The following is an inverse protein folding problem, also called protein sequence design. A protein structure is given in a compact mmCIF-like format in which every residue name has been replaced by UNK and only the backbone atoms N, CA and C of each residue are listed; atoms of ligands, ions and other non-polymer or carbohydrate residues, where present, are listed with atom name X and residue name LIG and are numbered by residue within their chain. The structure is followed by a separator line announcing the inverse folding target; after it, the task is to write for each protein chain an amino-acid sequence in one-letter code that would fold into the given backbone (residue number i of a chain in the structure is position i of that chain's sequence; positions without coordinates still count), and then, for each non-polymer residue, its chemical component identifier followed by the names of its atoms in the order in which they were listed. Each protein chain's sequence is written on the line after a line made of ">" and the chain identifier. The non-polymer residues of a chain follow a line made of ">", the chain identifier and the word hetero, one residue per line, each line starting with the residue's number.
data_IF_609694515027
#
_entry.id   IF_609694515027
#
_cell.length_a   1.000
_cell.length_b   1.000
_cell.length_c   1.000
_cell.angle_alpha   90.00
_cell.angle_beta   90.00
_cell.angle_gamma   90.00
#
_symmetry.space_group_name_H-M   'P 1'
#
loop_
_entity.id
_entity.type
_entity.pdbx_description
1 polymer ?
#
# COMPACT_ATOMS: atom_id res chain seq x y z
N UNK A 1 0.43 -24.51 11.77
CA UNK A 1 -0.55 -24.09 12.84
C UNK A 1 0.43 -23.07 13.37
N UNK A 2 1.96 -23.45 13.94
CA UNK A 2 3.29 -22.74 14.74
C UNK A 2 3.96 -21.68 13.95
N UNK A 3 3.60 -21.19 12.34
CA UNK A 3 4.29 -20.56 11.69
C UNK A 3 3.77 -18.89 11.67
N UNK A 4 2.49 -18.78 11.75
CA UNK A 4 1.54 -17.81 11.55
C UNK A 4 0.79 -17.59 13.12
N UNK A 5 0.97 -17.83 14.16
CA UNK A 5 1.01 -17.71 15.49
C UNK A 5 1.96 -16.87 16.16
N UNK A 6 3.23 -17.96 15.88
CA UNK A 6 4.41 -16.79 16.09
C UNK A 6 4.90 -15.92 15.82
N UNK A 7 4.10 -15.23 14.39
CA UNK A 7 4.70 -13.93 13.03
C UNK A 7 3.55 -13.05 13.93
N UNK A 8 2.30 -13.52 14.51
CA UNK A 8 1.31 -12.51 15.12
C UNK A 8 1.62 -12.07 16.47
N UNK A 9 2.48 -12.77 17.29
CA UNK A 9 2.62 -12.28 18.49
C UNK A 9 1.59 -13.16 19.82
N UNK A 10 0.66 -13.61 19.19
CA UNK A 10 -1.15 -14.04 19.95
C UNK A 10 -0.41 -15.62 20.44
N UNK A 11 -1.37 -16.04 21.56
CA UNK A 11 -1.04 -17.07 22.29
C UNK A 11 -2.53 -17.96 21.27
N UNK A 12 -1.87 -19.24 20.79
CA UNK A 12 -2.61 -20.10 20.24
C UNK A 12 -4.44 -20.43 20.89
N UNK A 13 -4.33 -20.42 22.34
CA UNK A 13 -5.19 -20.51 22.51
C UNK A 13 -6.13 -19.17 22.82
N UNK A 14 -6.31 -18.22 22.78
CA UNK A 14 -7.29 -17.43 22.35
C UNK A 14 -7.32 -16.62 21.46
N UNK A 15 -6.30 -17.14 19.76
CA UNK A 15 -7.15 -17.29 18.51
C UNK A 15 -8.14 -18.57 18.45
N UNK A 16 -8.29 -19.36 18.78
CA UNK A 16 -9.15 -20.68 19.18
C UNK A 16 -10.49 -20.16 19.10
N UNK A 17 -10.65 -19.31 20.08
CA UNK A 17 -11.86 -18.98 21.22
C UNK A 17 -12.28 -17.68 20.62
N UNK A 18 -11.74 -16.78 19.34
CA UNK A 18 -11.64 -15.77 18.70
C UNK A 18 -12.66 -16.14 17.39
N UNK A 19 -11.84 -16.94 16.68
CA UNK A 19 -11.73 -17.17 15.25
C UNK A 19 -12.32 -19.19 15.11
N UNK A 20 -13.31 -19.21 14.72
CA UNK A 20 -13.76 -20.31 14.22
C UNK A 20 -12.58 -21.26 13.35
N UNK A 21 -12.14 -20.88 12.86
CA UNK A 21 -11.21 -21.67 11.84
C UNK A 21 -9.94 -20.58 11.55
N UNK A 22 -9.10 -21.01 10.78
CA UNK A 22 -7.99 -20.32 10.37
C UNK A 22 -8.17 -19.67 8.80
N UNK A 23 -9.21 -20.38 8.67
CA UNK A 23 -9.63 -19.27 7.30
C UNK A 23 -10.08 -18.01 7.65
N UNK A 24 -11.26 -18.61 9.01
CA UNK A 24 -12.00 -17.20 9.73
C UNK A 24 -11.02 -15.73 10.04
N UNK A 25 -9.86 -16.31 10.78
CA UNK A 25 -8.85 -15.24 11.30
C UNK A 25 -8.12 -14.61 9.75
N UNK A 26 -7.98 -15.27 8.83
CA UNK A 26 -7.19 -14.79 8.11
C UNK A 26 -7.79 -13.57 7.25
N UNK A 27 -9.11 -14.00 7.35
CA UNK A 27 -10.06 -13.55 6.45
C UNK A 27 -10.39 -11.91 7.43
N UNK A 28 -10.57 -11.68 8.66
CA UNK A 28 -10.52 -11.19 9.78
C UNK A 28 -9.03 -10.35 9.47
N UNK A 29 -8.31 -10.87 9.57
CA UNK A 29 -6.66 -10.00 9.36
C UNK A 29 -6.32 -9.05 8.09
N UNK A 30 -7.22 -9.89 6.53
CA UNK A 30 -7.31 -9.25 5.61
C UNK A 30 -8.35 -8.10 5.22
N UNK A 31 -9.53 -8.05 6.02
CA UNK A 31 -10.01 -7.19 6.46
C UNK A 31 -9.47 -5.92 6.83
N UNK A 32 -8.85 -6.22 8.40
CA UNK A 32 -8.09 -5.26 8.65
C UNK A 32 -7.28 -4.69 8.24
N UNK A 33 -6.28 -5.27 7.26
CA UNK A 33 -4.92 -4.85 6.13
C UNK A 33 -6.01 -3.89 5.19
N UNK A 34 -7.27 -4.26 4.90
CA UNK A 34 -8.17 -3.30 3.63
C UNK A 34 -8.40 -2.19 4.12
N UNK A 35 -9.26 -2.26 5.58
CA UNK A 35 -9.34 -0.71 6.57
C UNK A 35 -8.24 -0.13 7.07
N UNK A 36 -7.20 -0.22 7.06
CA UNK A 36 -5.85 0.26 7.39
C UNK A 36 -5.10 1.10 5.97
N UNK A 37 -5.28 0.20 4.94
CA UNK A 37 -5.75 1.18 3.11
C UNK A 37 -5.81 2.27 3.16
N UNK A 38 -7.44 1.67 3.58
CA UNK A 38 -8.30 3.03 3.00
C UNK A 38 -8.50 3.76 4.31
N UNK A 39 -8.14 3.87 5.45
CA UNK A 39 -7.35 5.05 5.94
C UNK A 39 -6.46 5.59 5.43
N UNK A 40 -5.17 5.07 4.96
CA UNK A 40 -4.35 6.09 4.44
C UNK A 40 -4.67 6.71 3.16
N UNK A 41 -5.24 5.69 2.35
CA UNK A 41 -5.52 6.96 0.81
C UNK A 41 -6.90 7.98 1.67
N UNK A 42 -7.69 7.94 2.21
CA UNK A 42 -8.50 8.60 3.10
C UNK A 42 -8.05 9.63 3.55
N UNK A 43 -6.58 9.66 4.29
CA UNK A 43 -5.73 11.02 5.01
C UNK A 43 -5.08 11.51 4.35
N UNK A 44 -4.05 10.65 3.17
CA UNK A 44 -3.24 11.12 2.36
C UNK A 44 -3.72 12.33 1.21
N UNK A 45 -5.50 12.75 0.76
CA UNK A 45 -5.83 13.95 0.48
C UNK A 45 -5.20 14.03 -0.90
N UNK A 46 -5.32 12.86 -2.00
CA UNK A 46 -5.08 12.80 -3.32
C UNK A 46 -5.94 13.39 -3.85
N UNK A 47 -6.75 14.08 -3.96
CA UNK A 47 -7.41 15.39 -4.60
C UNK A 47 -6.96 16.15 -4.28
N UNK A 48 -6.95 16.88 -3.21
CA UNK A 48 -7.28 18.14 -3.01
C UNK A 48 -5.65 18.80 -2.72
N UNK A 49 -4.79 17.89 -2.49
CA UNK A 49 -3.19 18.45 -1.54
C UNK A 49 -2.91 18.41 -3.04
N UNK A 50 -1.41 19.26 -3.30
CA UNK A 50 -0.10 19.38 -4.33
C UNK A 50 -0.01 18.17 -4.40
N UNK A 51 0.84 17.74 -5.76
CA UNK A 51 0.61 15.61 -5.81
C UNK A 51 2.17 15.63 -5.20
N UNK A 52 2.85 16.37 -5.05
CA UNK A 52 4.44 16.00 -4.03
C UNK A 52 4.20 15.46 -2.79
N UNK A 53 3.14 16.36 -2.19
CA UNK A 53 2.32 16.57 -0.73
C UNK A 53 1.86 15.19 -0.15
N UNK A 54 0.79 14.81 -1.40
CA UNK A 54 -0.11 13.81 -1.61
C UNK A 54 0.58 12.32 -1.44
N UNK A 55 1.32 12.62 -2.76
CA UNK A 55 2.02 11.17 -2.48
C UNK A 55 3.14 10.97 -1.97
N UNK A 56 3.72 12.20 -0.99
CA UNK A 56 5.04 11.93 0.36
C UNK A 56 3.90 10.92 1.56
N UNK A 57 2.55 11.61 1.63
CA UNK A 57 1.63 11.45 3.07
C UNK A 57 1.37 10.02 2.56
N UNK A 58 0.86 9.50 1.29
CA UNK A 58 1.05 8.31 1.19
C UNK A 58 1.64 7.32 1.18
N UNK A 59 2.73 7.73 1.09
CA UNK A 59 3.87 6.53 0.83
C UNK A 59 4.24 6.80 2.67
N UNK A 60 4.54 7.54 3.29
CA UNK A 60 4.80 7.51 4.78
C UNK A 60 3.78 6.78 5.43
N UNK A 61 2.43 7.20 5.01
CA UNK A 61 1.48 5.52 5.87
C UNK A 61 1.04 4.74 5.29
N UNK A 62 1.21 4.61 4.19
CA UNK A 62 1.32 3.25 3.45
C UNK A 62 2.43 2.27 4.32
N UNK A 63 3.67 2.65 4.15
CA UNK A 63 4.74 1.89 4.43
C UNK A 63 4.41 1.09 5.69
N UNK A 64 4.60 1.75 7.19
CA UNK A 64 3.73 0.79 8.13
C UNK A 64 2.90 -0.05 7.60
N UNK A 65 1.83 0.19 6.96
CA UNK A 65 0.73 -1.08 7.04
C UNK A 65 1.26 -1.81 6.13
N UNK A 66 2.07 -1.72 4.91
CA UNK A 66 2.69 -2.84 4.11
C UNK A 66 3.74 -3.67 5.27
N UNK A 67 4.40 -3.11 5.57
CA UNK A 67 5.75 -3.69 6.69
C UNK A 67 4.41 -4.76 7.84
N UNK A 68 3.55 -4.77 8.16
CA UNK A 68 3.05 -5.41 8.89
C UNK A 68 2.65 -6.54 8.00
N UNK A 69 2.54 -6.94 7.15
CA UNK A 69 1.90 -7.73 6.18
C UNK A 69 2.46 -8.87 5.09
N UNK A 70 3.25 -9.87 5.52
CA UNK A 70 4.68 -10.73 4.34
C UNK A 70 3.38 -11.01 3.07
N UNK A 71 4.74 -10.81 2.19
CA UNK A 71 4.20 -10.66 0.78
C UNK A 71 3.08 -12.37 0.39
N UNK A 72 3.46 -13.24 0.92
CA UNK A 72 2.72 -14.48 1.20
C UNK A 72 1.21 -14.46 1.42
N UNK A 73 0.96 -13.33 2.39
CA UNK A 73 -0.24 -13.04 2.40
C UNK A 73 -1.21 -12.17 1.82
N UNK A 74 -0.84 -11.52 0.27
CA UNK A 74 -1.28 -11.03 -0.93
C UNK A 74 -1.86 -12.40 -1.77
N UNK A 75 -0.93 -13.23 -2.05
CA UNK A 75 -1.63 -14.23 -2.80
C UNK A 75 -2.82 -14.94 -2.11
N UNK A 76 -3.19 -15.36 -1.00
CA UNK A 76 -4.06 -15.98 -0.24
C UNK A 76 -5.41 -15.18 -0.53
N UNK A 77 -4.94 -13.68 -0.30
CA UNK A 77 -6.32 -12.71 -0.67
C UNK A 77 -6.81 -12.48 -1.83
N UNK A 78 -6.01 -12.91 -2.87
CA UNK A 78 -7.29 -12.96 -4.29
C UNK A 78 -8.46 -13.94 -4.06
N UNK A 79 -8.36 -15.06 -3.40
CA UNK A 79 -9.28 -15.79 -3.46
C UNK A 79 -10.62 -15.19 -3.04
N UNK A 80 -10.39 -14.60 -2.31
CA UNK A 80 -12.12 -13.84 -1.47
C UNK A 80 -12.84 -12.36 -2.49
N UNK A 81 -13.58 -13.04 -3.10
CA UNK A 81 -14.21 -11.97 -4.13
C UNK A 81 -14.51 -10.86 -3.59
N UNK A 82 -14.61 -10.26 -2.27
CA UNK A 82 -15.06 -9.11 -1.34
C UNK A 82 -13.86 -7.98 -1.45
N UNK A 83 -12.96 -9.06 -1.39
CA UNK A 83 -11.81 -8.76 -0.58
C UNK A 83 -10.86 -7.91 -2.08
N UNK A 84 -11.08 -8.53 -3.18
CA UNK A 84 -10.94 -8.38 -4.37
C UNK A 84 -11.90 -7.20 -4.67
N UNK A 85 -12.95 -6.96 -4.62
CA UNK A 85 -13.74 -5.78 -5.35
C UNK A 85 -13.11 -4.16 -4.03
N UNK A 86 -12.88 -4.64 -2.90
CA UNK A 86 -11.97 -3.53 -2.40
C UNK A 86 -10.68 -3.37 -2.10
N UNK A 87 -10.11 -3.81 -2.70
CA UNK A 87 -8.87 -3.72 -3.35
C UNK A 87 -8.51 -3.38 -4.77
N UNK A 88 -9.45 -3.18 -5.54
CA UNK A 88 -9.63 -2.97 -6.98
C UNK A 88 -9.70 -1.42 -6.76
N UNK A 89 -11.13 -1.00 -5.78
CA UNK A 89 -11.81 0.47 -5.25
C UNK A 89 -10.38 1.11 -4.94
N UNK A 90 -9.57 0.44 -4.19
CA UNK A 90 -8.29 1.14 -3.42
C UNK A 90 -7.53 1.53 -4.53
N UNK A 91 -7.10 0.48 -5.29
CA UNK A 91 -6.30 0.55 -6.62
C UNK A 91 -6.43 1.97 -7.54
N UNK A 92 -7.83 1.96 -8.01
CA UNK A 92 -8.62 2.86 -8.95
C UNK A 92 -8.48 4.38 -8.37
N UNK A 93 -8.50 4.67 -6.78
CA UNK A 93 -7.86 5.76 -6.48
C UNK A 93 -6.57 6.30 -6.68
N UNK A 94 -5.84 5.36 -6.68
CA UNK A 94 -4.00 5.47 -6.94
C UNK A 94 -4.05 5.67 -8.24
N UNK A 95 -4.29 4.74 -9.06
CA UNK A 95 -4.49 5.04 -10.76
C UNK A 95 -5.11 6.88 -11.01
N UNK A 96 -6.04 6.79 -10.65
CA UNK A 96 -6.70 8.21 -10.74
C UNK A 96 -5.89 9.46 -10.18
N UNK A 97 -5.25 9.21 -8.80
CA UNK A 97 -4.24 9.92 -8.54
C UNK A 97 -2.93 10.42 -9.70
N UNK A 98 -2.41 8.92 -10.07
CA UNK A 98 -1.65 9.04 -11.05
C UNK A 98 -2.00 9.71 -12.21
N UNK A 99 -2.91 9.71 -12.90
CA UNK A 99 -3.26 10.69 -13.90
C UNK A 99 -3.49 11.66 -13.80
N UNK A 100 -3.91 12.33 -12.27
CA UNK A 100 -3.68 13.73 -12.22
C UNK A 100 -2.70 13.92 -11.76
N UNK A 101 -1.47 13.34 -11.65
CA UNK A 101 0.22 13.80 -11.56
C UNK A 101 0.51 13.91 -12.79
N UNK A 102 0.01 13.56 -14.15
CA UNK A 102 0.73 13.99 -15.32
C UNK A 102 -0.36 14.89 -15.83
N UNK A 103 -1.67 15.01 -15.57
CA UNK A 103 -2.42 16.27 -15.84
C UNK A 103 -1.77 17.09 -15.39
N UNK A 104 -1.52 17.22 -14.03
CA UNK A 104 -0.82 18.77 -13.28
C UNK A 104 0.82 18.84 -13.89
N UNK A 105 0.80 17.85 -14.58
CA UNK A 105 2.51 18.13 -15.23
C UNK A 105 4.03 17.94 -14.01
N UNK A 106 3.14 17.12 -13.03
CA UNK A 106 3.84 16.49 -11.95
C UNK A 106 4.79 15.47 -12.70
N UNK A 107 4.02 14.43 -13.71
CA UNK A 107 4.71 13.66 -14.30
C UNK A 107 4.82 13.84 -15.60
N UNK A 108 5.65 13.63 -16.50
CA UNK A 108 6.18 13.68 -17.56
C UNK A 108 4.65 13.08 -18.63
N UNK A 109 4.33 14.46 -19.36
CA UNK A 109 3.02 14.10 -20.15
C UNK A 109 3.12 12.65 -21.27
N UNK A 110 4.28 12.00 -21.90
CA UNK A 110 4.14 11.17 -22.62
C UNK A 110 4.40 9.73 -21.74
N UNK A 111 4.62 9.87 -20.46
CA UNK A 111 4.63 8.28 -19.47
C UNK A 111 2.91 8.15 -19.69
N UNK A 112 3.14 6.45 -19.64
CA UNK A 112 2.03 5.48 -19.56
C UNK A 112 2.03 5.66 -18.06
N UNK A 113 0.25 5.87 -17.99
CA UNK A 113 -0.05 5.47 -16.51
C UNK A 113 0.13 4.38 -15.74
N UNK A 114 -0.24 3.05 -16.37
CA UNK A 114 0.03 1.87 -15.58
C UNK A 114 1.48 1.33 -15.45
N UNK A 115 2.46 2.39 -16.33
CA UNK A 115 3.68 2.13 -15.95
C UNK A 115 4.39 2.71 -14.67
N UNK A 116 3.68 4.51 -14.57
CA UNK A 116 3.81 5.20 -13.26
C UNK A 116 3.36 4.24 -12.19
N UNK A 117 2.22 3.94 -12.18
CA UNK A 117 1.43 3.44 -11.39
C UNK A 117 2.12 2.06 -10.86
N UNK A 118 2.90 1.20 -11.57
CA UNK A 118 3.49 -0.18 -11.32
C UNK A 118 4.74 0.32 -10.87
N UNK A 119 5.71 1.26 -11.29
CA UNK A 119 6.73 1.77 -10.67
C UNK A 119 6.25 2.43 -9.08
N UNK A 120 5.36 3.30 -8.81
CA UNK A 120 4.76 3.23 -7.53
C UNK A 120 4.90 2.24 -6.63
N UNK A 121 4.21 1.30 -7.23
CA UNK A 121 3.90 0.01 -5.72
C UNK A 121 5.38 -0.77 -5.36
N UNK A 122 6.18 -0.69 -7.22
CA UNK A 122 7.57 -1.26 -6.69
C UNK A 122 8.30 -1.10 -5.65
N UNK A 123 8.47 0.61 -5.69
CA UNK A 123 9.09 1.64 -4.81
C UNK A 123 8.44 1.20 -3.40
N UNK A 124 6.99 1.34 -3.28
CA UNK A 124 6.80 1.13 -1.60
C UNK A 124 7.20 -0.07 -1.55
N UNK A 125 6.59 -1.14 -2.05
CA UNK A 125 6.79 -2.65 -1.78
C UNK A 125 8.61 -2.76 -1.45
N UNK A 126 9.56 -2.33 -2.36
CA UNK A 126 11.01 -2.61 -1.80
C UNK A 126 11.22 -1.97 -0.48
N UNK A 127 10.57 -0.20 -0.01
CA UNK A 127 11.16 0.68 1.07
C UNK A 127 10.56 -0.08 2.48
N UNK A 128 9.45 -1.22 1.84
CA UNK A 128 8.29 -1.37 2.95
C UNK A 128 9.53 -2.80 3.80
N UNK A 129 9.94 -3.82 2.41
CA UNK A 129 10.12 -4.85 2.92
C UNK A 129 11.91 -5.14 2.67
N UNK A 130 12.31 -4.51 1.74
CA UNK A 130 13.76 -4.34 1.74
C UNK A 130 14.69 -3.90 2.61
N UNK A 131 14.33 -2.41 2.79
CA UNK A 131 14.24 -1.77 3.70
C UNK A 131 13.88 -1.48 5.39
N UNK A 132 13.66 -1.98 5.97
CA UNK A 132 12.71 -2.12 7.20
C UNK A 132 13.48 -1.07 8.12
N UNK A 133 14.44 -0.95 8.05
CA UNK A 133 15.56 -0.03 9.00
C UNK A 133 14.84 1.47 8.93
N UNK A 134 14.45 2.07 7.71
CA UNK A 134 13.86 2.94 6.88
C UNK A 134 13.12 3.30 7.59
N UNK A 135 12.88 4.85 8.50
CA UNK A 135 11.94 5.44 8.49
C UNK A 135 10.77 5.47 7.83
N UNK A 136 9.73 5.65 8.13
CA UNK A 136 8.48 6.05 7.26
C UNK A 136 8.46 7.54 6.89
N UNK A 137 9.05 8.53 7.05
CA UNK A 137 9.46 9.74 6.14
C UNK A 137 10.50 9.43 5.45
N UNK A 138 11.67 9.24 5.69
CA UNK A 138 12.52 9.12 5.10
C UNK A 138 12.50 8.00 4.16
N UNK A 139 11.89 7.07 3.92
CA UNK A 139 11.07 5.77 2.60
C UNK A 139 9.64 7.24 2.06
N UNK A 140 9.25 8.19 2.69
CA UNK A 140 8.49 8.60 1.74
C UNK A 140 9.39 9.63 0.76
N UNK A 141 9.90 10.76 1.42
CA UNK A 141 10.86 11.24 0.52
C UNK A 141 11.88 10.39 -0.34
N UNK A 142 12.33 9.14 -0.17
CA UNK A 142 13.30 8.64 -1.11
C UNK A 142 12.51 8.20 -2.29
N UNK A 143 11.42 7.63 -2.14
CA UNK A 143 10.03 6.96 -3.17
C UNK A 143 9.84 8.49 -3.99
N UNK A 144 9.28 9.83 -3.35
CA UNK A 144 9.42 11.09 -3.87
C UNK A 144 9.70 11.42 -4.76
N UNK A 145 11.19 11.23 -4.30
CA UNK A 145 12.56 11.62 -5.25
C UNK A 145 12.33 10.62 -6.21
N UNK A 146 12.49 9.37 -6.23
CA UNK A 146 12.99 8.24 -6.98
C UNK A 146 12.13 8.64 -8.34
N UNK A 147 10.58 8.99 -7.92
CA UNK A 147 9.44 8.67 -8.68
C UNK A 147 9.72 10.08 -9.24
N UNK A 148 9.14 11.18 -8.89
CA UNK A 148 9.54 12.61 -9.90
C UNK A 148 10.73 12.53 -10.02
N UNK A 149 11.83 12.28 -9.87
CA UNK A 149 13.17 12.38 -10.09
C UNK A 149 13.44 11.43 -11.70
N UNK A 150 12.95 10.24 -11.88
CA UNK A 150 12.48 9.45 -12.65
C UNK A 150 11.83 9.67 -13.77
N UNK A 151 10.61 9.97 -13.51
CA UNK A 151 9.41 10.50 -14.29
C UNK A 151 8.58 11.88 -14.07
N UNK A 152 9.31 12.97 -14.06
CA UNK A 152 9.00 13.89 -13.74
C UNK A 152 9.28 14.77 -14.81
N UNK A 153 8.21 15.84 -15.22
CA UNK A 153 8.12 16.42 -16.85
C UNK A 153 9.96 17.37 -16.43
N UNK A 154 10.39 17.31 -17.87
CA UNK A 154 11.73 17.86 -18.37
C UNK A 154 11.16 19.51 -17.34
N UNK A 155 12.26 20.14 -16.90
CA UNK A 155 11.81 21.41 -16.71
C UNK A 155 12.45 22.60 -17.44
#
# INVERSE_FOLDING_TARGET
>A
MAAIASAAGVDRTTVHRRFASREALLSAVFQAKLDSAERVLDEARLTEAPVPVALHRYVEAIVPVSREWPVDTRRMMQQDPQARVRREEQSARLDTFIRRAIDEGCIRGDADPAWARAVLDQLVDTVAHKFHDMKPPQAADLVVETLLGGLGAES
#
